data_IF_884744209333
#
_entry.id   IF_884744209333
#
_cell.length_a   1.000
_cell.length_b   1.000
_cell.length_c   1.000
_cell.angle_alpha   90.00
_cell.angle_beta   90.00
_cell.angle_gamma   90.00
#
_symmetry.space_group_name_H-M   'P 1'
#
loop_
_entity.id
_entity.type
_entity.pdbx_description
1 polymer ?
#
# COMPACT_ATOMS: atom_id res chain seq x y z
N UNK A 1 8.10 -23.99 -22.00
CA UNK A 1 9.07 -23.59 -20.79
C UNK A 1 10.43 -23.80 -21.84
N UNK A 2 10.81 -24.30 -22.96
CA UNK A 2 11.72 -24.20 -23.26
C UNK A 2 12.44 -22.77 -24.00
N UNK A 3 11.74 -22.11 -24.57
CA UNK A 3 11.16 -20.65 -25.01
C UNK A 3 11.64 -19.96 -23.82
N UNK A 4 11.53 -20.01 -22.32
CA UNK A 4 11.98 -19.03 -21.33
C UNK A 4 13.03 -19.07 -20.97
N UNK A 5 13.60 -17.97 -20.45
CA UNK A 5 14.76 -17.88 -19.79
C UNK A 5 14.51 -18.33 -18.46
N UNK A 6 15.61 -18.65 -17.66
CA UNK A 6 15.61 -19.46 -16.23
C UNK A 6 14.52 -18.57 -15.05
N UNK A 7 14.70 -17.32 -15.73
CA UNK A 7 14.30 -15.96 -14.60
C UNK A 7 12.98 -15.61 -15.52
N UNK A 8 12.49 -16.06 -16.31
CA UNK A 8 11.58 -15.38 -17.24
C UNK A 8 10.20 -15.76 -17.29
N UNK A 9 9.44 -15.20 -17.23
CA UNK A 9 7.73 -15.25 -17.10
C UNK A 9 6.61 -15.02 -18.34
N UNK A 10 5.67 -15.88 -18.22
CA UNK A 10 5.07 -15.64 -19.31
C UNK A 10 3.22 -14.89 -18.57
N UNK A 11 3.41 -14.25 -19.49
CA UNK A 11 1.94 -13.56 -19.20
C UNK A 11 0.75 -14.21 -20.14
N UNK A 12 -0.55 -14.50 -19.70
CA UNK A 12 -1.51 -15.17 -20.70
C UNK A 12 -2.86 -14.91 -20.21
N UNK A 13 -3.42 -13.87 -21.23
CA UNK A 13 -4.41 -12.97 -21.09
C UNK A 13 -5.93 -14.18 -21.42
N UNK A 14 -6.56 -14.46 -21.22
CA UNK A 14 -7.84 -14.88 -21.31
C UNK A 14 -8.93 -14.58 -20.58
N UNK A 15 -10.44 -14.85 -20.98
CA UNK A 15 -11.25 -14.51 -20.20
C UNK A 15 -12.00 -15.55 -19.18
N UNK A 16 -13.25 -15.32 -18.57
CA UNK A 16 -13.68 -16.15 -17.56
C UNK A 16 -14.15 -17.24 -18.01
N UNK A 17 -14.39 -17.67 -19.67
CA UNK A 17 -14.86 -19.02 -19.74
C UNK A 17 -14.04 -20.19 -19.95
N UNK A 18 -12.62 -19.94 -20.67
CA UNK A 18 -11.60 -21.35 -19.74
C UNK A 18 -10.38 -20.84 -18.85
N UNK A 19 -10.29 -20.00 -18.30
CA UNK A 19 -9.15 -19.11 -17.18
C UNK A 19 -9.27 -20.49 -16.21
N UNK A 20 -10.41 -20.98 -15.82
CA UNK A 20 -10.01 -22.00 -14.53
C UNK A 20 -9.28 -23.36 -15.72
N UNK A 21 -9.69 -23.79 -16.66
CA UNK A 21 -9.31 -24.61 -17.54
C UNK A 21 -7.67 -24.58 -17.93
N UNK A 22 -7.38 -23.23 -17.81
CA UNK A 22 -5.85 -22.44 -18.10
C UNK A 22 -5.25 -22.65 -17.29
N UNK A 23 -5.48 -22.37 -16.06
CA UNK A 23 -4.66 -22.46 -14.84
C UNK A 23 -4.55 -23.68 -14.21
N UNK A 24 -5.74 -24.37 -14.25
CA UNK A 24 -4.75 -26.17 -14.48
C UNK A 24 -3.79 -26.91 -15.26
N UNK A 25 -3.82 -25.79 -16.67
CA UNK A 25 -3.40 -26.45 -17.68
C UNK A 25 -1.54 -26.32 -17.20
N UNK A 26 -1.45 -24.49 -17.22
CA UNK A 26 -0.12 -23.75 -16.57
C UNK A 26 -0.01 -24.79 -15.07
N UNK A 27 -0.63 -25.09 -14.36
CA UNK A 27 -0.23 -25.72 -12.99
C UNK A 27 0.61 -26.82 -13.31
N UNK A 28 -0.06 -27.85 -14.40
CA UNK A 28 0.44 -29.21 -14.83
C UNK A 28 1.71 -28.79 -15.81
N UNK A 29 1.97 -27.64 -16.15
CA UNK A 29 3.17 -27.42 -17.53
C UNK A 29 4.87 -26.81 -16.63
N UNK A 30 3.59 -25.65 -15.93
CA UNK A 30 4.89 -25.32 -14.76
C UNK A 30 4.93 -25.16 -13.62
N UNK A 31 4.45 -25.89 -13.01
CA UNK A 31 4.10 -26.39 -11.64
C UNK A 31 3.39 -25.27 -10.81
N UNK A 32 2.78 -25.97 -9.20
CA UNK A 32 1.83 -25.21 -9.21
C UNK A 32 2.66 -23.59 -7.96
N UNK A 33 3.78 -24.20 -7.88
CA UNK A 33 5.17 -23.49 -7.04
C UNK A 33 5.50 -22.37 -8.07
N UNK A 34 5.86 -22.32 -9.18
CA UNK A 34 5.97 -21.23 -10.17
C UNK A 34 4.64 -20.61 -10.58
N UNK A 35 3.52 -20.42 -9.82
CA UNK A 35 2.55 -19.51 -10.09
C UNK A 35 2.76 -17.69 -9.49
N UNK A 36 2.67 -16.98 -10.10
CA UNK A 36 2.78 -15.62 -9.63
C UNK A 36 1.42 -15.07 -9.06
N UNK A 37 0.65 -15.11 -9.93
CA UNK A 37 -0.63 -13.77 -10.06
C UNK A 37 -1.29 -14.13 -10.72
N UNK A 38 -2.48 -14.37 -10.52
CA UNK A 38 -3.91 -13.84 -11.37
C UNK A 38 -4.27 -12.33 -11.63
N UNK A 39 -4.04 -11.32 -12.71
CA UNK A 39 -4.41 -10.07 -12.23
C UNK A 39 -5.74 -9.82 -12.94
N UNK A 40 -6.33 -8.91 -12.50
CA UNK A 40 -7.70 -8.91 -13.33
C UNK A 40 -7.89 -7.52 -13.66
N UNK A 41 -8.02 -7.34 -15.66
CA UNK A 41 -7.73 -6.70 -16.13
C UNK A 41 -9.07 -5.92 -16.73
N UNK A 42 -9.23 -4.22 -16.11
CA UNK A 42 -10.16 -4.14 -16.67
C UNK A 42 -10.11 -3.67 -18.44
N UNK A 43 -11.05 -4.45 -19.16
CA UNK A 43 -10.97 -3.97 -20.61
C UNK A 43 -12.12 -2.91 -20.96
N UNK A 44 -12.78 -2.83 -20.62
CA UNK A 44 -14.14 -1.78 -20.92
C UNK A 44 -14.59 -1.13 -19.26
N UNK A 45 -14.56 0.37 -19.78
CA UNK A 45 -15.19 1.63 -18.99
C UNK A 45 -16.62 1.85 -18.83
N UNK A 46 -17.21 1.36 -20.36
CA UNK A 46 -18.70 1.37 -20.21
C UNK A 46 -19.57 -0.19 -19.96
N UNK A 47 -20.53 0.10 -19.44
CA UNK A 47 -21.73 -0.97 -19.34
C UNK A 47 -22.18 -1.18 -20.68
N UNK A 48 -22.37 -2.49 -20.39
CA UNK A 48 -23.23 -3.01 -21.66
C UNK A 48 -24.64 -3.49 -20.83
N UNK A 49 -25.11 -2.47 -21.64
CA UNK A 49 -27.19 -2.07 -21.50
C UNK A 49 -27.53 -3.03 -22.05
N UNK A 50 -27.30 -4.06 -22.47
CA UNK A 50 -28.27 -5.31 -23.31
C UNK A 50 -27.56 -6.26 -22.66
N UNK A 51 -26.59 -6.59 -21.32
CA UNK A 51 -26.32 -7.78 -20.61
C UNK A 51 -27.72 -8.34 -19.72
N UNK A 52 -27.88 -9.27 -20.15
CA UNK A 52 -29.41 -10.12 -19.19
C UNK A 52 -29.36 -10.48 -17.89
N UNK A 53 -27.72 -10.22 -17.15
CA UNK A 53 -27.55 -10.68 -15.97
C UNK A 53 -26.41 -9.25 -15.49
N UNK A 54 -24.56 -9.63 -15.28
CA UNK A 54 -24.00 -8.72 -15.29
C UNK A 54 -22.96 -8.49 -16.88
N UNK A 55 -22.70 -7.11 -16.84
CA UNK A 55 -21.70 -6.65 -17.25
C UNK A 55 -20.50 -7.31 -17.28
N UNK A 56 -19.75 -7.83 -18.06
CA UNK A 56 -17.99 -8.47 -18.18
C UNK A 56 -17.21 -7.78 -18.71
N UNK A 57 -16.54 -7.44 -17.94
CA UNK A 57 -15.92 -5.57 -18.12
C UNK A 57 -14.40 -6.21 -17.37
N UNK A 58 -13.77 -7.53 -17.61
CA UNK A 58 -12.61 -7.51 -17.40
C UNK A 58 -12.18 -8.86 -17.83
N UNK A 59 -10.85 -8.87 -18.20
CA UNK A 59 -10.04 -10.02 -18.27
C UNK A 59 -9.11 -10.61 -16.97
N UNK A 60 -8.69 -12.04 -17.54
CA UNK A 60 -7.48 -12.24 -16.47
C UNK A 60 -6.13 -12.83 -17.54
N UNK A 61 -5.24 -12.05 -16.35
CA UNK A 61 -3.84 -12.64 -16.89
C UNK A 61 -3.11 -13.55 -15.54
N UNK A 62 -2.88 -14.61 -16.10
CA UNK A 62 -2.35 -15.51 -15.46
C UNK A 62 -0.96 -15.13 -15.50
N UNK A 63 -0.32 -15.18 -14.89
CA UNK A 63 1.14 -14.96 -14.50
C UNK A 63 2.18 -15.76 -13.93
N UNK A 64 3.13 -17.11 -14.91
CA UNK A 64 3.71 -17.87 -14.42
C UNK A 64 5.44 -17.64 -14.56
N UNK A 65 6.22 -18.04 -13.65
CA UNK A 65 7.52 -18.10 -13.68
C UNK A 65 8.12 -19.41 -14.24
N UNK A 66 9.01 -19.32 -14.99
CA UNK A 66 9.69 -20.58 -15.49
C UNK A 66 10.41 -21.44 -13.91
N UNK A 67 10.94 -20.48 -12.98
CA UNK A 67 11.77 -20.47 -11.64
C UNK A 67 11.03 -19.57 -10.97
N UNK A 68 10.16 -19.58 -9.95
CA UNK A 68 9.83 -18.50 -9.22
C UNK A 68 10.85 -18.18 -8.64
N UNK A 69 11.80 -18.73 -8.09
CA UNK A 69 13.04 -18.50 -7.18
C UNK A 69 13.77 -17.44 -7.48
N UNK A 70 14.27 -17.74 -9.26
CA UNK A 70 14.97 -16.49 -10.31
C UNK A 70 13.90 -15.39 -10.70
N UNK A 71 12.49 -15.14 -10.35
CA UNK A 71 12.05 -14.09 -10.91
C UNK A 71 12.33 -13.02 -10.05
N UNK A 72 12.49 -11.92 -10.80
CA UNK A 72 12.72 -10.47 -10.25
C UNK A 72 11.76 -9.41 -10.92
N UNK A 73 11.25 -8.69 -10.04
CA UNK A 73 10.04 -7.54 -10.54
C UNK A 73 10.70 -6.33 -10.39
N UNK A 74 10.64 -6.34 -12.17
CA UNK A 74 11.69 -4.48 -12.04
C UNK A 74 10.41 -3.71 -11.45
N UNK A 75 10.76 -2.69 -10.54
CA UNK A 75 9.56 -1.55 -10.61
C UNK A 75 9.48 -0.61 -11.38
N UNK A 76 8.47 0.17 -11.61
CA UNK A 76 8.40 1.31 -12.28
C UNK A 76 9.16 2.47 -11.74
N UNK A 77 10.30 3.49 -12.32
CA UNK A 77 10.30 4.02 -11.89
C UNK A 77 9.06 5.42 -11.19
N UNK A 78 9.61 5.77 -10.33
CA UNK A 78 8.84 6.74 -9.05
C UNK A 78 8.05 7.88 -10.19
N UNK A 79 7.20 8.56 -10.71
CA UNK A 79 6.30 9.46 -11.11
C UNK A 79 6.62 10.87 -10.15
N UNK A 80 7.40 11.91 -10.94
CA UNK A 80 7.72 12.89 -10.02
C UNK A 80 6.01 13.36 -9.24
N UNK A 81 5.24 13.46 -9.60
CA UNK A 81 4.04 13.65 -9.39
C UNK A 81 3.53 13.13 -7.75
N UNK A 82 4.29 12.04 -7.97
CA UNK A 82 4.14 11.33 -6.45
C UNK A 82 5.21 11.28 -5.40
N UNK A 83 6.19 12.09 -6.10
CA UNK A 83 7.27 12.43 -5.33
C UNK A 83 7.27 14.14 -4.58
N UNK A 84 6.56 14.58 -5.31
CA UNK A 84 5.92 16.30 -4.89
C UNK A 84 5.56 16.29 -3.91
N UNK A 85 5.04 14.71 -2.85
CA UNK A 85 4.48 15.19 -1.89
C UNK A 85 5.60 14.98 -0.65
N UNK A 86 7.02 14.32 -0.95
CA UNK A 86 8.11 14.27 -0.09
C UNK A 86 8.88 15.66 -0.04
N UNK A 87 8.82 16.34 1.04
CA UNK A 87 9.78 17.49 1.35
C UNK A 87 10.67 17.28 2.84
N UNK A 88 11.64 18.12 2.86
CA UNK A 88 12.12 17.80 4.10
C UNK A 88 12.41 19.51 5.08
N UNK A 89 11.49 19.84 5.27
CA UNK A 89 11.33 21.18 5.41
C UNK A 89 12.23 21.27 6.68
N UNK A 90 12.37 20.26 7.69
CA UNK A 90 13.45 20.01 8.95
C UNK A 90 14.91 19.64 8.61
N UNK A 91 15.09 19.69 7.05
CA UNK A 91 16.65 19.30 6.97
C UNK A 91 16.66 17.47 8.29
N UNK A 92 15.99 16.42 7.75
CA UNK A 92 16.25 15.54 8.38
C UNK A 92 16.92 15.10 7.90
N UNK A 93 18.42 14.21 8.21
CA UNK A 93 19.09 13.74 7.73
C UNK A 93 18.70 12.25 6.86
N UNK A 94 17.98 11.67 6.98
CA UNK A 94 17.36 10.79 6.11
C UNK A 94 16.60 11.04 4.73
N UNK A 95 16.29 12.14 4.54
CA UNK A 95 15.56 12.61 3.53
C UNK A 95 14.43 13.19 3.37
N UNK A 96 14.10 13.26 2.52
CA UNK A 96 12.83 13.48 1.88
C UNK A 96 11.45 13.06 2.09
N UNK A 97 10.39 13.22 3.57
CA UNK A 97 9.54 12.37 3.79
C UNK A 97 7.83 13.32 3.72
N UNK A 98 7.03 12.14 3.76
CA UNK A 98 5.76 12.79 3.82
C UNK A 98 5.33 12.88 5.25
N UNK A 99 4.40 13.75 5.14
CA UNK A 99 3.60 14.34 6.54
C UNK A 99 2.26 13.77 6.40
N UNK A 100 1.50 12.38 7.21
CA UNK A 100 0.50 12.14 7.32
C UNK A 100 0.01 11.93 8.90
N UNK A 101 -1.56 11.46 8.57
CA UNK A 101 -2.03 11.70 9.51
C UNK A 101 -1.76 10.70 11.01
N UNK A 102 -1.73 11.23 12.23
CA UNK A 102 -1.37 10.58 13.35
C UNK A 102 -2.81 9.77 14.19
N UNK A 103 -3.36 10.13 13.79
CA UNK A 103 -4.93 9.13 13.91
C UNK A 103 -4.86 8.52 13.22
N UNK A 104 -5.84 7.59 13.80
CA UNK A 104 -6.43 6.03 12.83
C UNK A 104 -8.04 6.89 13.52
N UNK A 105 -9.06 5.37 12.37
CA UNK A 105 -10.46 5.89 11.77
C UNK A 105 -10.89 4.71 13.28
N UNK A 106 -10.69 4.94 13.77
CA UNK A 106 -11.14 4.34 15.47
C UNK A 106 -11.77 5.66 16.35
N UNK A 107 -12.73 5.26 17.46
CA UNK A 107 -13.11 6.52 18.28
C UNK A 107 -12.69 6.00 19.34
N UNK A 108 -12.83 6.43 20.70
CA UNK A 108 -12.47 6.40 22.22
C UNK A 108 -12.87 4.97 22.77
N UNK A 109 -14.10 4.86 22.18
CA UNK A 109 -15.14 3.82 22.77
C UNK A 109 -14.10 2.66 22.44
N UNK A 110 -13.96 2.36 21.32
CA UNK A 110 -13.72 0.72 20.25
C UNK A 110 -11.97 0.73 20.73
N UNK A 111 -11.36 2.26 20.80
CA UNK A 111 -9.78 2.15 21.09
C UNK A 111 -9.16 3.26 22.40
N UNK A 112 -10.06 2.55 23.60
CA UNK A 112 -9.59 3.63 24.59
C UNK A 112 -8.06 3.88 25.53
N UNK A 113 -7.54 2.59 24.79
CA UNK A 113 -5.92 2.69 24.89
C UNK A 113 -5.02 3.78 23.85
N UNK A 114 -5.64 3.90 22.94
CA UNK A 114 -5.27 4.89 21.98
C UNK A 114 -5.82 6.59 22.04
N UNK A 115 -6.64 6.60 23.18
CA UNK A 115 -7.32 7.97 23.50
C UNK A 115 -6.09 8.41 25.09
N UNK A 116 -5.22 9.44 24.61
CA UNK A 116 -3.94 9.80 26.05
C UNK A 116 -3.90 11.00 25.49
N UNK A 117 -3.43 11.80 26.43
CA UNK A 117 -2.86 13.18 26.22
C UNK A 117 -1.17 12.79 25.13
N UNK A 118 -0.87 13.76 23.95
CA UNK A 118 0.95 14.06 24.28
C UNK A 118 1.07 14.97 24.21
N UNK A 119 2.12 15.46 24.84
CA UNK A 119 3.27 16.58 25.40
C UNK A 119 3.77 17.47 23.71
N UNK A 120 3.45 18.02 23.84
CA UNK A 120 3.98 18.68 22.42
C UNK A 120 5.32 19.45 22.91
N UNK A 121 6.40 18.73 22.67
CA UNK A 121 7.77 18.97 23.15
C UNK A 121 8.06 20.57 23.30
N UNK A 122 8.00 21.08 22.27
CA UNK A 122 8.07 22.67 21.58
C UNK A 122 7.48 23.66 22.66
N UNK A 123 6.08 23.13 23.40
CA UNK A 123 5.50 24.12 23.88
C UNK A 123 4.78 23.81 24.92
N UNK A 124 5.13 22.76 25.36
CA UNK A 124 4.63 22.07 26.88
C UNK A 124 3.11 21.89 26.41
N UNK A 125 2.44 21.77 26.37
CA UNK A 125 1.12 22.13 26.09
C UNK A 125 0.78 20.31 25.88
N UNK A 126 -0.31 19.84 26.82
CA UNK A 126 -1.30 18.78 26.30
C UNK A 126 -1.96 19.07 25.30
N UNK A 127 -2.00 17.86 24.09
CA UNK A 127 -2.56 17.90 23.00
C UNK A 127 -3.59 16.14 23.19
N UNK A 128 -4.86 16.22 23.23
CA UNK A 128 -5.82 15.33 22.84
C UNK A 128 -6.16 15.06 21.97
N UNK A 129 -6.89 13.80 21.39
CA UNK A 129 -7.02 13.11 19.90
C UNK A 129 -8.78 13.70 20.00
N UNK A 130 -9.25 13.85 18.87
CA UNK A 130 -10.38 13.80 18.76
C UNK A 130 -10.86 12.33 19.37
N UNK A 131 -12.38 12.39 20.03
CA UNK A 131 -12.84 11.14 20.41
C UNK A 131 -13.58 10.68 19.49
N UNK A 132 -13.77 11.20 17.86
CA UNK A 132 -14.23 9.92 17.45
C UNK A 132 -12.96 9.60 16.50
N UNK A 133 -11.55 9.74 16.57
CA UNK A 133 -10.87 9.50 15.66
C UNK A 133 -9.19 9.51 16.95
N UNK A 134 -9.13 8.66 17.69
CA UNK A 134 -7.90 8.26 18.37
C UNK A 134 -6.52 8.24 17.71
N UNK A 135 -5.71 8.01 18.38
CA UNK A 135 -4.21 8.21 17.76
C UNK A 135 -4.01 6.91 17.46
N UNK A 136 -3.16 6.72 16.07
CA UNK A 136 -2.75 5.37 15.60
C UNK A 136 -1.81 4.88 16.25
N UNK A 137 -1.24 5.47 17.49
CA UNK A 137 -0.05 4.50 18.14
C UNK A 137 -0.19 4.58 19.94
N UNK A 138 0.22 3.45 20.29
CA UNK A 138 0.07 3.45 21.79
C UNK A 138 0.60 4.21 22.16
N UNK A 139 1.07 4.81 23.52
CA UNK A 139 1.99 5.62 24.31
C UNK A 139 3.22 5.34 24.02
N UNK A 140 3.60 4.35 24.31
CA UNK A 140 5.44 3.70 24.28
C UNK A 140 5.54 3.85 23.17
N UNK A 141 5.24 3.26 22.02
CA UNK A 141 4.80 3.63 20.13
C UNK A 141 5.23 5.27 20.24
N UNK A 142 4.65 5.82 20.79
CA UNK A 142 4.43 6.92 20.58
C UNK A 142 5.79 8.16 20.69
N UNK A 143 6.41 7.36 22.04
CA UNK A 143 7.58 7.97 22.86
C UNK A 143 8.80 7.55 22.06
N UNK A 144 8.87 6.33 21.53
CA UNK A 144 9.74 5.95 20.29
C UNK A 144 9.59 6.47 19.05
N UNK A 145 8.66 6.54 18.74
CA UNK A 145 8.30 7.73 17.47
C UNK A 145 8.76 9.37 17.95
N UNK A 146 8.82 9.83 18.94
CA UNK A 146 9.43 11.22 19.17
C UNK A 146 11.16 11.23 19.18
N UNK A 147 11.65 10.32 20.56
CA UNK A 147 12.85 9.83 20.46
C UNK A 147 13.69 9.63 18.85
N UNK A 148 13.24 8.80 17.80
CA UNK A 148 13.08 8.32 16.67
C UNK A 148 13.36 9.95 15.72
N UNK A 149 12.88 11.31 16.35
CA UNK A 149 12.79 12.23 15.40
C UNK A 149 11.14 11.67 13.93
N UNK A 150 10.60 11.26 14.39
CA UNK A 150 9.39 10.33 13.59
C UNK A 150 8.11 11.17 13.98
N UNK A 151 7.71 12.39 14.49
CA UNK A 151 6.67 13.09 15.15
C UNK A 151 7.05 14.81 14.47
N UNK A 152 6.41 15.36 13.62
CA UNK A 152 6.30 16.45 13.08
C UNK A 152 5.26 16.94 13.52
N UNK A 153 5.65 18.04 13.96
CA UNK A 153 4.88 19.10 15.05
C UNK A 153 4.28 20.36 14.35
N UNK A 154 4.30 20.92 12.89
CA UNK A 154 3.48 21.83 11.85
C UNK A 154 5.35 22.47 11.66
N UNK A 155 5.18 23.52 10.44
CA UNK A 155 5.63 24.22 10.54
C UNK A 155 6.73 24.85 11.44
N UNK A 156 5.47 25.63 12.33
CA UNK A 156 5.69 26.23 13.33
C UNK A 156 6.36 25.82 14.51
N UNK A 157 6.27 24.42 14.52
CA UNK A 157 6.70 23.46 15.80
C UNK A 157 5.07 23.66 17.06
N UNK A 158 3.82 24.24 16.45
CA UNK A 158 3.55 24.40 17.22
C UNK A 158 1.79 23.57 17.09
N UNK A 159 2.07 22.87 16.10
CA UNK A 159 0.53 22.10 15.53
C UNK A 159 0.70 20.73 16.49
N UNK A 160 -0.81 19.91 15.99
CA UNK A 160 -1.38 18.85 16.33
C UNK A 160 -0.13 17.13 15.71
N UNK A 161 0.54 16.05 15.99
CA UNK A 161 1.21 15.47 15.98
C UNK A 161 1.25 15.13 14.71
N UNK A 162 1.93 14.90 13.83
CA UNK A 162 1.74 14.50 12.68
C UNK A 162 2.81 12.84 12.04
N UNK A 163 2.85 12.04 11.57
CA UNK A 163 4.18 10.96 11.01
C UNK A 163 5.02 11.62 9.95
N UNK A 164 5.91 11.67 9.96
CA UNK A 164 7.00 11.57 9.14
C UNK A 164 7.10 10.07 8.37
N UNK A 165 6.73 9.96 7.08
CA UNK A 165 6.99 9.03 6.61
C UNK A 165 8.04 9.12 5.45
N UNK A 166 8.95 8.18 4.98
CA UNK A 166 10.22 8.57 4.35
C UNK A 166 9.49 7.36 3.31
#
# INVERSE_FOLDING_TARGET
QRLLADDGVIFISIDDNEQANLKLICDEIFGLGNFITNLIWEKKFSRANDAKYFSEQHDHILIYAKQKNLFFLNKLPVEEEQTSRYKNPDNDPRGAWQSIAYNCNKNADERPNLYYPVINPNTGKEIWPDRTRVWSYTKDRHEENVANNLVYWGADGRGKPRFKKF
#
